data_IF_927580253819
#
_entry.id   IF_927580253819
#
_cell.length_a   1.000
_cell.length_b   1.000
_cell.length_c   1.000
_cell.angle_alpha   90.00
_cell.angle_beta   90.00
_cell.angle_gamma   90.00
#
_symmetry.space_group_name_H-M   'P 1'
#
loop_
_entity.id
_entity.type
_entity.pdbx_description
1 polymer ?
#
# COMPACT_ATOMS: atom_id res chain seq x y z
N UNK A 1 -24.85 -27.96 8.35
CA UNK A 1 -24.23 -27.29 7.27
C UNK A 1 -22.86 -28.00 8.18
N UNK A 2 -22.45 -29.06 7.15
CA UNK A 2 -21.05 -29.83 7.80
C UNK A 2 -19.65 -29.56 7.00
N UNK A 3 -19.23 -28.37 7.96
CA UNK A 3 -17.64 -28.03 7.11
C UNK A 3 -16.97 -29.26 7.19
N UNK A 4 -16.62 -30.18 5.76
CA UNK A 4 -16.34 -30.85 5.69
C UNK A 4 -14.48 -30.50 6.45
N UNK A 5 -13.60 -30.95 7.40
CA UNK A 5 -12.62 -31.13 7.47
C UNK A 5 -11.85 -31.39 6.52
N UNK A 6 -11.29 -30.85 5.46
CA UNK A 6 -10.74 -31.46 4.22
C UNK A 6 -9.17 -31.13 5.24
N UNK A 7 -8.45 -32.86 5.52
CA UNK A 7 -6.87 -32.86 5.81
C UNK A 7 -6.07 -32.33 4.77
N UNK A 8 -5.59 -31.25 4.98
CA UNK A 8 -4.22 -30.91 3.97
C UNK A 8 -2.66 -31.45 4.23
N UNK A 9 -3.09 -31.93 3.05
CA UNK A 9 -1.22 -32.77 3.00
C UNK A 9 -0.64 -31.77 3.40
N UNK A 10 0.76 -31.87 3.86
CA UNK A 10 2.02 -30.82 4.40
C UNK A 10 2.37 -29.91 3.56
N UNK A 11 2.29 -30.68 2.48
CA UNK A 11 2.95 -29.40 1.40
C UNK A 11 1.21 -27.96 0.63
N UNK A 12 0.36 -28.85 0.98
CA UNK A 12 -0.84 -27.90 0.74
C UNK A 12 -0.90 -26.62 2.35
N UNK A 13 -0.57 -27.30 3.04
CA UNK A 13 -0.84 -26.56 4.61
C UNK A 13 0.17 -25.35 4.64
N UNK A 14 1.62 -26.12 4.46
CA UNK A 14 2.95 -24.77 4.70
C UNK A 14 2.57 -24.09 3.16
N UNK A 15 2.22 -24.63 1.85
CA UNK A 15 1.69 -23.74 0.95
C UNK A 15 0.77 -22.67 1.06
N UNK A 16 -0.05 -22.64 1.59
CA UNK A 16 -1.40 -21.24 2.21
C UNK A 16 -0.99 -20.85 3.59
N UNK A 17 -0.10 -21.44 4.36
CA UNK A 17 0.06 -20.55 5.19
C UNK A 17 0.82 -19.83 4.64
N UNK A 18 2.02 -20.32 4.10
CA UNK A 18 3.24 -19.09 3.34
C UNK A 18 2.57 -18.36 2.33
N UNK A 19 1.33 -18.39 1.41
CA UNK A 19 0.82 -17.87 0.84
C UNK A 19 -0.16 -16.82 1.94
N UNK A 20 -0.43 -17.06 2.96
CA UNK A 20 -1.37 -16.29 3.51
C UNK A 20 -0.60 -15.07 3.91
N UNK A 21 0.69 -15.26 4.18
CA UNK A 21 1.83 -14.53 4.92
C UNK A 21 2.68 -13.89 3.66
N UNK A 22 2.03 -12.88 2.92
CA UNK A 22 2.93 -12.54 1.24
C UNK A 22 4.13 -12.28 1.58
N UNK A 23 4.15 -11.21 2.41
CA UNK A 23 5.47 -10.76 3.44
C UNK A 23 6.42 -11.06 2.91
N UNK A 24 6.57 -12.61 3.17
CA UNK A 24 7.53 -13.75 3.18
C UNK A 24 8.00 -14.26 1.57
N UNK A 25 7.24 -13.87 0.70
CA UNK A 25 7.46 -13.95 -0.51
C UNK A 25 9.02 -13.62 -1.20
N UNK A 26 9.13 -12.81 -0.91
CA UNK A 26 10.52 -11.93 -1.26
C UNK A 26 11.95 -12.92 -0.83
N UNK A 27 11.50 -12.41 0.71
CA UNK A 27 13.00 -13.10 1.16
C UNK A 27 13.13 -14.72 0.90
N UNK A 28 11.88 -15.34 1.03
CA UNK A 28 11.68 -17.03 0.69
C UNK A 28 12.53 -16.94 -1.20
N UNK A 29 12.19 -16.18 -1.96
CA UNK A 29 12.76 -16.50 -3.70
C UNK A 29 14.20 -15.70 -3.71
N UNK A 30 14.73 -14.88 -2.69
CA UNK A 30 15.68 -14.49 -3.11
C UNK A 30 17.12 -15.61 -1.83
N UNK A 31 16.43 -16.41 -1.02
CA UNK A 31 16.97 -17.08 -0.50
C UNK A 31 17.43 -16.23 1.02
N UNK A 32 17.03 -15.41 1.25
CA UNK A 32 17.36 -14.23 2.14
C UNK A 32 16.58 -15.15 3.28
N UNK A 33 15.86 -15.89 4.24
CA UNK A 33 15.34 -16.91 5.64
C UNK A 33 15.94 -17.74 5.82
N UNK A 34 16.36 -17.99 6.85
CA UNK A 34 16.80 -19.11 7.51
C UNK A 34 15.58 -20.12 7.35
N UNK A 35 15.48 -21.40 6.27
CA UNK A 35 14.42 -22.47 6.65
C UNK A 35 14.00 -22.86 7.70
N UNK A 36 15.36 -22.87 8.74
CA UNK A 36 14.90 -24.13 9.89
C UNK A 36 13.95 -23.12 11.17
N UNK A 37 14.53 -21.83 11.12
CA UNK A 37 14.01 -20.83 12.08
C UNK A 37 12.37 -20.65 11.60
N UNK A 38 11.82 -20.55 9.90
CA UNK A 38 10.89 -20.45 9.63
C UNK A 38 9.60 -21.47 9.72
N UNK A 39 10.14 -22.58 9.50
CA UNK A 39 9.76 -23.78 9.90
C UNK A 39 9.29 -23.98 11.27
N UNK A 40 10.28 -24.02 12.21
CA UNK A 40 9.62 -23.53 13.79
C UNK A 40 8.56 -22.68 13.86
N UNK A 41 8.54 -21.77 13.53
CA UNK A 41 7.61 -20.60 13.35
C UNK A 41 6.13 -21.04 12.69
N UNK A 42 5.96 -21.23 11.57
CA UNK A 42 4.91 -22.67 10.90
C UNK A 42 4.04 -23.22 11.36
N UNK A 43 5.14 -23.97 11.87
CA UNK A 43 5.00 -25.71 12.81
C UNK A 43 3.28 -25.26 12.99
N UNK A 44 3.06 -24.97 14.01
CA UNK A 44 1.67 -24.89 14.92
C UNK A 44 0.40 -24.52 13.93
N UNK A 45 1.24 -23.59 12.87
CA UNK A 45 -0.06 -23.22 12.20
C UNK A 45 -0.57 -24.46 11.09
N UNK A 46 0.91 -25.06 10.30
CA UNK A 46 0.76 -26.12 9.53
C UNK A 46 0.15 -27.61 10.22
N UNK A 47 0.44 -28.07 11.37
CA UNK A 47 -0.27 -29.11 12.05
C UNK A 47 -1.59 -29.28 12.75
N UNK A 48 -2.37 -27.80 12.36
CA UNK A 48 -3.48 -27.21 12.54
C UNK A 48 -4.68 -27.65 11.25
N UNK A 49 -3.72 -27.02 10.36
CA UNK A 49 -4.60 -27.70 8.94
C UNK A 49 -4.15 -28.80 8.61
N UNK A 50 -3.23 -29.97 8.90
CA UNK A 50 -3.23 -31.38 8.54
C UNK A 50 -3.91 -32.35 9.77
N UNK A 51 -4.27 -31.46 10.71
CA UNK A 51 -4.95 -32.35 12.19
C UNK A 51 -3.69 -33.43 13.14
N UNK A 52 -2.65 -32.74 12.56
CA UNK A 52 -1.11 -34.31 13.34
C UNK A 52 0.11 -33.87 13.11
N UNK A 53 0.80 -34.29 13.70
CA UNK A 53 2.24 -33.59 13.99
C UNK A 53 3.14 -33.71 13.00
N UNK A 54 4.02 -32.35 12.57
CA UNK A 54 4.25 -32.50 11.15
C UNK A 54 5.90 -32.38 11.88
N UNK A 55 6.85 -33.19 10.96
CA UNK A 55 8.23 -33.18 11.08
C UNK A 55 8.61 -31.87 10.57
N UNK A 56 9.84 -31.57 11.42
CA UNK A 56 10.16 -30.15 10.55
C UNK A 56 11.20 -30.09 9.44
N UNK A 57 11.55 -31.61 8.93
CA UNK A 57 12.24 -31.61 8.15
C UNK A 57 11.83 -31.54 6.38
N UNK A 58 10.29 -31.86 7.05
CA UNK A 58 9.30 -32.25 5.59
C UNK A 58 8.73 -30.89 5.56
N UNK A 59 8.33 -29.51 6.74
CA UNK A 59 8.43 -28.08 6.45
C UNK A 59 9.47 -27.83 5.46
N UNK A 60 10.74 -27.45 5.88
CA UNK A 60 11.89 -27.29 5.55
C UNK A 60 11.99 -27.39 3.93
N UNK A 61 11.68 -28.71 3.71
CA UNK A 61 11.94 -29.06 2.49
C UNK A 61 10.65 -28.56 1.33
N UNK A 62 9.53 -28.50 1.91
CA UNK A 62 8.37 -28.18 1.57
C UNK A 62 8.89 -26.41 0.82
N UNK A 63 8.88 -25.59 2.10
CA UNK A 63 9.30 -24.19 2.12
C UNK A 63 10.51 -23.84 0.61
N UNK A 64 11.71 -25.14 1.07
CA UNK A 64 12.61 -24.66 -0.36
C UNK A 64 12.28 -25.16 -1.60
N UNK A 65 11.58 -26.20 -1.88
CA UNK A 65 10.31 -26.43 -3.04
C UNK A 65 9.60 -25.40 -3.71
N UNK A 66 8.43 -24.43 -2.56
CA UNK A 66 7.90 -23.55 -3.46
C UNK A 66 8.44 -21.96 -3.65
N UNK A 67 9.93 -21.97 -2.45
CA UNK A 67 11.07 -20.95 -2.95
C UNK A 67 11.49 -20.98 -4.57
N UNK A 68 11.76 -22.23 -4.79
CA UNK A 68 11.77 -22.45 -6.22
C UNK A 68 11.22 -21.99 -7.20
N UNK A 69 9.32 -21.92 -6.86
CA UNK A 69 8.26 -21.80 -7.34
C UNK A 69 7.69 -20.44 -7.81
N UNK A 70 8.50 -19.51 -6.54
CA UNK A 70 8.64 -18.37 -6.99
C UNK A 70 9.27 -17.56 -7.68
N UNK A 71 8.71 -17.55 -8.99
CA UNK A 71 9.68 -16.90 -10.36
C UNK A 71 10.60 -15.41 -10.12
N UNK A 72 11.49 -15.15 -10.41
CA UNK A 72 12.45 -14.03 -10.39
C UNK A 72 11.91 -12.71 -11.30
N UNK A 73 10.98 -12.44 -11.92
CA UNK A 73 10.38 -11.79 -13.01
C UNK A 73 9.71 -10.31 -12.87
N UNK A 74 9.07 -10.54 -11.62
CA UNK A 74 7.87 -9.52 -11.13
C UNK A 74 8.16 -8.21 -10.15
N UNK A 75 9.40 -8.37 -9.72
CA UNK A 75 9.99 -7.40 -8.59
C UNK A 75 10.60 -6.17 -9.11
N UNK A 76 11.58 -6.76 -9.82
CA UNK A 76 12.18 -5.66 -10.80
C UNK A 76 11.74 -4.17 -11.13
N UNK A 77 10.67 -4.73 -11.14
CA UNK A 77 9.62 -3.56 -12.08
C UNK A 77 9.22 -2.81 -11.19
N UNK A 78 9.20 -3.12 -9.69
CA UNK A 78 8.71 -1.89 -8.38
C UNK A 78 10.07 -1.01 -8.04
N UNK A 79 10.85 -1.40 -8.38
CA UNK A 79 12.26 -0.89 -8.25
C UNK A 79 12.48 -0.23 -9.17
N UNK A 80 12.29 -0.24 -10.54
CA UNK A 80 12.72 0.61 -11.26
C UNK A 80 11.62 1.89 -11.81
N UNK A 81 10.44 1.42 -11.27
CA UNK A 81 9.37 2.30 -10.72
C UNK A 81 9.54 3.49 -9.93
N UNK A 82 9.95 2.87 -8.76
CA UNK A 82 10.50 4.06 -8.00
C UNK A 82 11.64 4.39 -7.97
N UNK A 83 12.84 4.14 -8.99
CA UNK A 83 14.53 4.75 -9.01
C UNK A 83 13.76 5.97 -10.15
N UNK A 84 12.45 6.17 -11.12
CA UNK A 84 12.27 7.28 -11.08
C UNK A 84 11.30 7.99 -11.20
N UNK A 85 10.88 7.85 -9.69
CA UNK A 85 9.74 8.68 -8.68
C UNK A 85 10.24 9.87 -8.59
N UNK A 86 9.28 11.12 -8.21
CA UNK A 86 9.36 11.93 -7.53
C UNK A 86 8.28 12.03 -6.35
N UNK A 87 9.02 12.80 -5.24
CA UNK A 87 8.41 12.35 -3.79
C UNK A 87 8.12 14.31 -3.85
N UNK A 88 7.00 14.65 -3.74
CA UNK A 88 6.25 15.88 -3.22
C UNK A 88 5.36 16.00 -1.69
N UNK A 89 5.69 16.38 -1.04
CA UNK A 89 5.02 16.71 0.37
C UNK A 89 4.33 18.43 0.23
N UNK A 90 2.91 18.11 0.60
CA UNK A 90 2.03 19.44 0.93
C UNK A 90 1.57 19.15 2.39
N UNK A 91 2.03 20.27 3.17
CA UNK A 91 1.77 20.58 4.28
C UNK A 91 -0.07 21.41 4.31
N UNK A 92 -0.26 21.67 5.81
CA UNK A 92 -1.68 22.57 5.76
C UNK A 92 -2.98 21.91 5.31
N UNK A 93 -2.94 20.78 5.13
CA UNK A 93 -4.23 20.33 4.52
C UNK A 93 -5.21 19.53 5.71
N UNK A 94 -6.37 19.87 5.07
CA UNK A 94 -7.52 19.06 5.62
C UNK A 94 -7.95 17.85 5.00
N UNK A 95 -8.86 16.75 5.67
CA UNK A 95 -9.92 16.01 5.35
C UNK A 95 -10.91 16.22 5.82
N UNK A 96 -12.12 15.77 5.13
CA UNK A 96 -13.66 15.98 5.25
C UNK A 96 -14.28 14.90 4.72
N UNK A 97 -14.92 14.25 5.35
CA UNK A 97 -15.97 12.80 4.56
C UNK A 97 -17.25 13.53 4.78
N UNK A 98 -17.95 13.56 3.71
CA UNK A 98 -18.96 14.12 3.63
C UNK A 98 -20.04 12.94 2.90
N UNK A 99 -21.62 12.86 3.29
CA UNK A 99 -22.45 11.75 2.83
C UNK A 99 -23.33 12.28 1.81
N UNK A 100 -23.15 11.00 0.72
CA UNK A 100 -23.29 11.46 -0.78
C UNK A 100 -25.34 11.03 -0.71
N UNK A 101 -25.15 12.27 -1.15
CA UNK A 101 -26.66 12.89 -1.03
C UNK A 101 -26.83 13.53 -2.45
N UNK A 102 -28.31 13.31 -3.01
CA UNK A 102 -28.37 14.64 -4.52
C UNK A 102 -28.15 15.72 -4.19
N UNK A 103 -28.20 16.58 -2.87
CA UNK A 103 -28.26 17.41 -2.29
C UNK A 103 -27.15 18.21 -2.44
N UNK A 104 -25.82 17.05 -1.58
CA UNK A 104 -24.33 17.46 -1.28
C UNK A 104 -23.80 16.86 -2.98
N UNK A 105 -23.97 16.39 -3.69
CA UNK A 105 -23.48 16.46 -4.74
C UNK A 105 -23.81 17.59 -5.85
N UNK A 106 -25.07 18.13 -5.77
CA UNK A 106 -25.12 19.43 -6.42
C UNK A 106 -24.52 20.51 -6.07
N UNK A 107 -24.32 20.96 -4.34
CA UNK A 107 -23.70 21.82 -3.68
C UNK A 107 -21.70 21.91 -3.99
N UNK A 108 -21.72 20.51 -4.19
CA UNK A 108 -20.22 20.35 -4.42
C UNK A 108 -19.55 20.68 -5.95
N UNK A 109 -21.04 20.28 -6.97
CA UNK A 109 -20.25 20.62 -8.33
C UNK A 109 -20.13 21.82 -8.29
N UNK A 110 -21.54 22.60 -7.77
CA UNK A 110 -21.01 24.45 -7.57
C UNK A 110 -20.20 25.21 -6.68
N UNK A 111 -19.76 24.43 -5.98
CA UNK A 111 -18.50 24.85 -5.45
C UNK A 111 -17.14 24.16 -6.10
N UNK A 112 -17.28 23.51 -6.83
CA UNK A 112 -15.87 22.85 -7.46
C UNK A 112 -15.73 23.98 -9.09
N UNK A 113 -17.11 24.34 -9.37
CA UNK A 113 -16.99 25.01 -10.78
C UNK A 113 -16.01 26.74 -10.12
N UNK A 114 -16.90 27.29 -8.82
CA UNK A 114 -15.57 28.37 -8.40
C UNK A 114 -14.68 28.13 -8.41
N UNK A 115 -14.42 26.97 -7.88
CA UNK A 115 -13.17 26.55 -7.19
C UNK A 115 -12.03 26.38 -8.33
N UNK A 116 -12.54 26.02 -9.50
CA UNK A 116 -11.38 25.94 -10.84
C UNK A 116 -11.30 27.04 -11.37
N UNK A 117 -11.61 28.03 -11.03
CA UNK A 117 -11.63 29.59 -11.59
C UNK A 117 -10.57 30.63 -10.88
N UNK A 118 -9.79 29.53 -9.86
CA UNK A 118 -9.02 29.93 -8.83
C UNK A 118 -7.71 29.00 -9.54
N UNK A 119 -7.02 29.28 -10.01
CA UNK A 119 -5.39 28.36 -10.28
C UNK A 119 -4.48 28.47 -8.77
N UNK A 120 -4.05 27.00 -9.08
CA UNK A 120 -2.96 27.09 -7.82
C UNK A 120 -3.33 26.40 -6.32
N UNK A 121 -4.35 26.41 -5.98
CA UNK A 121 -4.73 25.33 -4.63
C UNK A 121 -4.94 24.12 -5.22
N UNK A 122 -4.27 22.87 -4.75
CA UNK A 122 -4.78 21.53 -4.37
C UNK A 122 -6.14 21.00 -4.13
N UNK A 123 -7.14 20.85 -4.77
CA UNK A 123 -7.90 20.00 -4.02
C UNK A 123 -9.00 18.80 -5.03
N UNK A 124 -8.97 17.84 -3.96
CA UNK A 124 -9.75 16.35 -4.36
C UNK A 124 -10.26 15.55 -3.81
N UNK A 125 -11.27 15.43 -4.64
CA UNK A 125 -12.86 14.68 -4.03
C UNK A 125 -12.55 13.22 -4.77
N UNK A 126 -12.57 12.49 -3.39
CA UNK A 126 -13.07 11.11 -4.08
C UNK A 126 -14.10 10.57 -3.74
N UNK A 127 -14.79 10.10 -4.91
CA UNK A 127 -16.38 9.99 -4.30
C UNK A 127 -16.46 8.29 -4.80
N UNK A 128 -16.50 8.02 -3.11
CA UNK A 128 -18.14 6.39 -3.20
C UNK A 128 -18.85 6.19 -3.23
N UNK A 129 -19.73 5.13 -3.38
CA UNK A 129 -21.38 4.97 -3.47
C UNK A 129 -22.15 6.09 -2.53
N UNK A 130 -21.69 6.14 -1.29
CA UNK A 130 -22.41 6.86 0.07
C UNK A 130 -21.48 7.97 0.56
N UNK A 131 -20.58 7.95 0.24
CA UNK A 131 -19.26 8.91 0.80
C UNK A 131 -18.54 9.98 -0.19
N UNK A 132 -17.85 11.37 -0.10
CA UNK A 132 -17.60 11.77 -0.53
C UNK A 132 -16.34 12.25 0.09
N UNK A 133 -14.87 12.20 0.33
CA UNK A 133 -14.05 12.65 0.83
C UNK A 133 -13.71 14.02 0.42
N UNK A 134 -13.35 15.14 0.70
CA UNK A 134 -12.74 16.37 0.21
C UNK A 134 -11.41 16.64 0.66
N UNK A 135 -10.25 16.12 0.12
CA UNK A 135 -8.97 16.71 0.75
C UNK A 135 -8.51 17.91 -0.13
N UNK A 136 -8.37 19.21 1.02
CA UNK A 136 -7.61 20.60 0.06
C UNK A 136 -6.75 21.22 1.78
N UNK A 137 -6.27 22.33 1.29
CA UNK A 137 -5.69 23.45 2.27
C UNK A 137 -6.97 23.90 3.04
N UNK A 138 -6.59 23.83 4.74
CA UNK A 138 -7.97 24.02 5.86
C UNK A 138 -8.75 24.79 5.65
N UNK A 139 -8.55 26.04 4.68
CA UNK A 139 -9.08 26.91 4.26
C UNK A 139 -10.57 26.85 3.30
N UNK A 140 -10.07 26.09 2.54
CA UNK A 140 -11.06 25.65 2.02
C UNK A 140 -12.19 24.44 1.81
N UNK A 141 -11.23 23.61 2.87
CA UNK A 141 -12.45 22.74 4.13
C UNK A 141 -13.55 23.65 4.41
N UNK A 142 -12.88 24.87 4.75
CA UNK A 142 -14.02 25.69 6.19
C UNK A 142 -15.11 26.20 4.93
N UNK A 143 -14.87 26.81 3.51
CA UNK A 143 -15.46 27.29 2.45
C UNK A 143 -16.47 26.41 2.00
N UNK A 144 -15.98 25.17 2.04
CA UNK A 144 -16.66 23.93 1.22
C UNK A 144 -17.98 23.78 2.43
N UNK A 145 -17.47 23.31 3.94
CA UNK A 145 -18.18 23.07 5.11
C UNK A 145 -19.15 24.53 4.98
N UNK A 146 -19.12 25.65 4.99
CA UNK A 146 -19.53 26.87 5.13
C UNK A 146 -21.38 26.41 3.74
N UNK A 147 -20.89 26.25 2.71
CA UNK A 147 -21.64 26.22 1.35
C UNK A 147 -22.75 24.94 2.15
N UNK A 148 -22.32 23.62 2.37
CA UNK A 148 -22.85 22.08 2.28
C UNK A 148 -23.51 22.30 3.83
N UNK A 149 -23.40 23.11 4.78
CA UNK A 149 -24.35 23.41 5.93
C UNK A 149 -23.95 22.99 6.85
N UNK A 150 -23.08 21.68 7.16
CA UNK A 150 -22.14 21.11 8.27
C UNK A 150 -23.38 19.73 8.41
N UNK A 151 -24.40 19.29 8.23
CA UNK A 151 -25.39 18.53 8.31
C UNK A 151 -25.39 17.27 7.71
N UNK A 152 -24.20 17.47 6.81
CA UNK A 152 -24.19 16.02 5.85
C UNK A 152 -22.59 15.75 6.23
N UNK A 153 -22.02 16.09 7.26
CA UNK A 153 -20.20 15.64 7.59
C UNK A 153 -19.94 14.39 8.57
N UNK A 154 -19.38 13.52 7.96
CA UNK A 154 -19.49 12.20 8.30
C UNK A 154 -18.06 12.21 9.38
N UNK A 155 -17.40 12.88 9.01
CA UNK A 155 -15.93 13.17 9.72
C UNK A 155 -15.37 14.32 9.06
N UNK A 156 -14.07 14.55 10.20
CA UNK A 156 -12.83 15.79 9.77
C UNK A 156 -11.48 15.37 10.11
N UNK A 157 -10.47 15.64 9.81
CA UNK A 157 -9.42 14.80 10.15
C UNK A 157 -8.73 16.45 9.72
N UNK A 158 -8.14 17.52 10.99
CA UNK A 158 -7.20 18.49 10.52
C UNK A 158 -5.74 18.18 10.35
N UNK A 159 -5.19 19.24 10.07
CA UNK A 159 -3.32 18.99 10.40
C UNK A 159 -2.45 17.96 9.75
N UNK A 160 -3.71 17.60 8.75
CA UNK A 160 -3.00 16.33 7.34
C UNK A 160 -1.58 17.05 6.52
N UNK A 161 -0.54 15.88 6.07
CA UNK A 161 0.41 16.58 5.36
C UNK A 161 -0.68 14.94 4.57
N UNK A 162 0.05 15.43 2.84
CA UNK A 162 -0.22 15.06 1.95
C UNK A 162 0.75 14.68 1.08
N UNK A 163 1.84 13.53 1.30
CA UNK A 163 3.04 12.70 0.01
C UNK A 163 2.36 12.77 -1.08
N UNK A 164 2.53 12.93 -2.03
CA UNK A 164 2.36 12.52 -3.47
C UNK A 164 3.56 11.93 -4.65
N UNK A 165 3.67 10.58 -4.55
CA UNK A 165 4.68 10.23 -5.64
C UNK A 165 3.93 10.50 -6.73
N UNK A 166 5.06 10.92 -7.97
CA UNK A 166 4.95 11.18 -8.96
C UNK A 166 5.63 9.67 -10.23
N UNK A 167 4.90 9.12 -10.59
CA UNK A 167 5.95 8.02 -11.52
C UNK A 167 6.04 8.32 -12.83
N UNK A 168 6.89 7.94 -13.57
CA UNK A 168 7.03 7.86 -15.66
C UNK A 168 5.93 6.62 -15.86
N UNK A 169 5.14 6.94 -16.58
CA UNK A 169 4.21 6.37 -17.44
C UNK A 169 4.13 4.63 -17.34
N UNK A 170 5.12 4.65 -17.66
CA UNK A 170 6.24 3.26 -17.89
C UNK A 170 5.98 2.29 -16.09
N UNK A 171 5.56 3.38 -15.19
CA UNK A 171 5.57 2.16 -13.59
C UNK A 171 3.98 1.77 -13.57
N UNK A 172 2.66 2.15 -14.42
CA UNK A 172 1.67 1.92 -14.37
C UNK A 172 1.39 -0.15 -14.41
N UNK A 173 2.31 -0.43 -15.73
CA UNK A 173 2.55 -2.01 -15.29
C UNK A 173 3.20 -2.68 -14.18
N UNK A 174 3.68 -1.97 -13.55
CA UNK A 174 4.54 -2.25 -11.89
C UNK A 174 3.54 -2.73 -11.06
N UNK A 175 3.73 -4.21 -10.66
CA UNK A 175 2.80 -4.83 -9.99
C UNK A 175 3.68 -4.72 -8.43
N UNK A 176 3.12 -4.03 -7.51
CA UNK A 176 3.72 -3.93 -6.40
C UNK A 176 3.61 -2.17 -5.79
N UNK A 177 3.18 -1.54 -6.35
CA UNK A 177 3.65 0.09 -6.38
C UNK A 177 2.87 0.48 -5.10
N UNK A 178 1.73 0.04 -5.24
CA UNK A 178 0.91 0.80 -3.86
C UNK A 178 1.41 -0.11 -2.50
N UNK A 179 1.58 -1.73 -3.17
CA UNK A 179 1.95 -2.36 -1.63
C UNK A 179 3.48 -1.70 -0.97
N UNK A 180 4.39 -1.45 -1.99
CA UNK A 180 5.79 -0.53 -1.40
C UNK A 180 5.48 0.83 -0.79
N UNK A 181 4.68 1.60 -1.36
CA UNK A 181 3.94 3.08 -1.01
C UNK A 181 3.66 2.47 0.67
N UNK A 182 2.38 1.60 0.83
CA UNK A 182 2.24 1.00 2.35
C UNK A 182 2.93 0.83 3.10
N UNK A 183 3.84 0.05 2.53
CA UNK A 183 4.91 -0.35 3.37
C UNK A 183 5.93 0.52 3.66
N UNK A 184 6.23 1.80 3.38
CA UNK A 184 7.09 2.65 4.03
C UNK A 184 6.34 3.00 5.05
N UNK A 185 4.85 3.63 5.13
CA UNK A 185 4.34 4.10 5.93
C UNK A 185 4.43 2.98 7.62
N UNK A 186 4.13 1.61 7.22
CA UNK A 186 4.23 0.34 8.11
C UNK A 186 5.10 0.57 8.78
N UNK A 187 6.54 0.83 7.87
CA UNK A 187 7.82 0.99 8.53
C UNK A 187 8.05 1.57 9.59
N UNK A 188 7.77 2.98 9.44
CA UNK A 188 7.59 4.20 10.57
C UNK A 188 6.60 4.28 11.34
N UNK A 189 5.90 3.16 11.59
CA UNK A 189 4.35 3.12 12.30
C UNK A 189 3.68 4.44 12.22
N UNK A 190 3.17 4.78 10.54
CA UNK A 190 2.36 6.00 10.16
C UNK A 190 1.19 5.47 10.02
N UNK A 191 -0.10 5.50 10.39
CA UNK A 191 -1.28 5.77 9.75
C UNK A 191 -1.79 6.65 8.99
N UNK A 192 -2.33 5.79 8.09
CA UNK A 192 -2.81 6.52 6.33
C UNK A 192 -4.13 7.71 6.48
N UNK A 193 -4.29 8.05 6.93
CA UNK A 193 -6.09 8.82 6.92
C UNK A 193 -6.60 8.94 5.25
N UNK A 194 -6.10 8.88 4.44
CA UNK A 194 -6.85 8.67 2.91
C UNK A 194 -5.60 8.41 2.03
N UNK A 195 -5.66 7.41 0.72
CA UNK A 195 -4.90 7.45 0.15
C UNK A 195 -5.79 7.33 -1.64
N UNK A 196 -5.19 7.60 -2.63
CA UNK A 196 -5.53 7.66 -3.96
C UNK A 196 -4.64 7.74 -4.78
N UNK A 197 -5.28 7.41 -6.18
CA UNK A 197 -4.56 7.47 -7.24
C UNK A 197 -4.76 7.84 -8.33
N UNK A 198 -3.84 8.05 -9.53
CA UNK A 198 -4.68 8.90 -10.90
C UNK A 198 -3.60 7.95 -11.60
N UNK A 199 -3.22 8.22 -12.75
CA UNK A 199 -2.83 7.89 -13.77
C UNK A 199 -1.15 7.95 -13.52
N UNK A 200 -0.65 8.47 -13.04
CA UNK A 200 0.46 8.93 -12.77
C UNK A 200 1.17 9.03 -11.17
N UNK A 201 0.12 9.31 -10.28
CA UNK A 201 0.01 10.13 -9.02
C UNK A 201 -0.11 8.85 -8.02
N UNK A 202 0.33 8.24 -6.83
CA UNK A 202 0.05 7.88 -5.67
C UNK A 202 0.06 9.03 -4.52
N UNK A 203 -0.88 9.19 -4.00
CA UNK A 203 -1.02 10.57 -2.94
C UNK A 203 -1.69 9.83 -1.65
N UNK A 204 -0.84 9.61 -0.35
CA UNK A 204 -1.52 9.64 1.03
C UNK A 204 -1.65 10.61 2.01
N UNK A 205 -2.62 10.95 2.39
CA UNK A 205 -2.60 11.72 3.44
C UNK A 205 -2.56 11.36 4.83
N UNK A 206 -1.94 12.00 6.03
CA UNK A 206 -1.91 11.07 7.18
C UNK A 206 -0.96 12.65 8.32
N UNK A 207 -1.06 12.21 9.45
CA UNK A 207 -0.49 13.74 10.24
C UNK A 207 0.66 14.14 9.85
N UNK A 208 0.27 15.83 9.81
CA UNK A 208 1.37 16.48 9.64
C UNK A 208 2.39 16.67 10.21
N UNK A 209 2.40 15.99 11.62
CA UNK A 209 3.72 16.16 12.44
C UNK A 209 4.44 15.09 12.25
N UNK A 210 3.98 13.80 11.69
CA UNK A 210 5.20 13.19 11.06
C UNK A 210 5.89 13.83 9.47
N UNK A 211 5.24 15.21 8.98
CA UNK A 211 5.53 15.26 7.59
C UNK A 211 6.99 14.70 6.91
N UNK A 212 8.00 15.57 8.10
CA UNK A 212 9.02 15.42 7.59
C UNK A 212 9.83 14.27 7.59
N UNK A 213 9.13 13.04 8.56
CA UNK A 213 10.14 11.49 8.41
C UNK A 213 9.14 11.04 6.99
N UNK A 214 8.20 10.89 6.81
CA UNK A 214 7.77 10.63 5.77
C UNK A 214 8.10 10.55 4.51
N UNK A 215 8.60 12.17 4.46
CA UNK A 215 9.42 12.55 2.96
C UNK A 215 10.66 11.82 3.06
N UNK A 216 11.62 12.33 4.46
CA UNK A 216 12.76 11.07 4.12
C UNK A 216 12.60 10.14 3.78
N UNK A 217 11.84 9.28 4.85
CA UNK A 217 11.70 7.72 4.05
C UNK A 217 11.27 7.71 2.79
N UNK A 218 10.37 8.15 1.89
CA UNK A 218 10.11 8.50 0.95
C UNK A 218 11.52 8.71 -0.26
N UNK A 219 11.89 9.44 0.36
CA UNK A 219 12.95 10.05 -0.51
C UNK A 219 14.47 9.08 -0.77
N UNK A 220 14.74 8.52 0.73
CA UNK A 220 15.78 7.41 0.83
C UNK A 220 15.14 6.31 -0.29
N UNK A 221 13.95 5.69 -0.19
CA UNK A 221 13.62 4.48 -0.36
C UNK A 221 13.77 5.48 -2.34
N UNK A 222 13.34 5.82 -2.95
CA UNK A 222 13.18 6.39 -4.40
C UNK A 222 14.87 6.44 -4.74
N UNK A 223 16.03 6.76 -3.93
CA UNK A 223 17.42 7.09 -4.21
C UNK A 223 18.29 5.42 -3.55
N UNK A 224 17.42 4.58 -3.03
CA UNK A 224 17.86 3.05 -2.57
C UNK A 224 17.74 2.30 -3.74
N UNK A 225 16.40 2.47 -4.21
CA UNK A 225 15.42 1.78 -5.33
C UNK A 225 16.32 1.80 -6.80
N UNK A 226 17.51 3.01 -7.04
CA UNK A 226 18.13 3.10 -8.24
C UNK A 226 19.52 2.08 -7.72
N UNK A 227 20.02 2.17 -6.65
CA UNK A 227 20.46 1.24 -6.32
C UNK A 227 20.80 -0.53 -6.62
N UNK A 228 19.68 -0.57 -5.51
CA UNK A 228 18.44 -2.10 -5.92
C UNK A 228 18.51 -2.23 -7.21
N UNK A 229 18.16 -1.88 -8.57
CA UNK A 229 17.12 -1.55 -9.36
C UNK A 229 18.89 -2.18 -10.74
N UNK A 230 19.82 -1.95 -9.83
CA UNK A 230 21.44 -2.14 -10.41
C UNK A 230 21.91 -3.08 -10.04
N UNK A 231 21.97 -4.02 -8.84
CA UNK A 231 21.69 -5.02 -8.12
C UNK A 231 21.42 -6.31 -9.50
N UNK A 232 22.03 -7.00 -10.14
CA UNK A 232 21.66 -7.98 -11.18
C UNK A 232 21.36 -8.85 -10.49
N UNK A 233 19.89 -9.65 -10.20
CA UNK A 233 20.04 -11.29 -9.52
C UNK A 233 21.41 -11.73 -10.60
N UNK A 234 22.37 -12.21 -9.48
CA UNK A 234 23.31 -13.32 -10.00
C UNK A 234 22.14 -14.06 -10.46
N UNK A 235 22.03 -14.63 -11.45
CA UNK A 235 21.05 -15.61 -12.88
C UNK A 235 22.35 -16.64 -12.93
N UNK A 236 23.13 -17.49 -12.31
CA UNK A 236 23.61 -18.60 -13.03
C UNK A 236 22.89 -19.12 -13.67
N UNK A 237 23.02 -19.09 -14.78
CA UNK A 237 22.42 -19.89 -16.03
C UNK A 237 23.15 -21.37 -15.44
N UNK A 238 22.24 -22.21 -14.83
CA UNK A 238 22.35 -23.18 -14.89
C UNK A 238 22.40 -23.82 -16.13
N UNK A 239 23.87 -24.31 -16.98
CA UNK A 239 23.41 -24.75 -18.26
C UNK A 239 23.24 -26.49 -17.89
#
# INVERSE_FOLDING_TARGET
MHLMHRSYSVQEAVSETIDEMHFLHLPLQEDLINYSALARFIKPAVERKTGEEVGLEAIIMTLRKKSAEFGSKRRLDVFEAFKNAQVFLTTGMSLVRIAKTPETRKKLLEFQEKAYAMPGEQMFFIQQNEEISAIAPSKRIGELLSELGGQHVLSKSPKLALVTLIFSEKHLDAVGCIEQVGRQFADLNVSIAEIFSSHAKISAAFDETQAARVYEKFSKAIASSGEIAEMQPIVQEKA
#
